data_IF_329380934935
#
_entry.id   IF_329380934935
#
_cell.length_a   1.000
_cell.length_b   1.000
_cell.length_c   1.000
_cell.angle_alpha   90.00
_cell.angle_beta   90.00
_cell.angle_gamma   90.00
#
_symmetry.space_group_name_H-M   'P 1'
#
loop_
_entity.id
_entity.type
_entity.pdbx_description
1 polymer ?
#
# COMPACT_ATOMS: atom_id res chain seq x y z
N UNK A 1 -32.02 -5.17 49.32
CA UNK A 1 -31.37 -4.29 49.23
C UNK A 1 -30.84 -4.43 47.36
N UNK A 2 -31.16 -3.96 46.20
CA UNK A 2 -30.55 -4.54 45.36
C UNK A 2 -29.19 -4.12 44.97
N UNK A 3 -28.40 -5.09 44.28
CA UNK A 3 -27.61 -4.79 44.42
C UNK A 3 -26.87 -3.60 42.99
N UNK A 4 -27.96 -2.78 42.73
CA UNK A 4 -27.94 -1.76 41.63
C UNK A 4 -27.15 -0.23 42.84
N UNK A 5 -28.25 -0.23 43.82
CA UNK A 5 -27.13 0.56 45.02
C UNK A 5 -25.86 1.00 45.64
N UNK A 6 -25.20 0.28 45.19
CA UNK A 6 -23.75 -0.17 45.43
C UNK A 6 -22.85 1.26 45.01
N UNK A 7 -22.63 2.15 45.82
CA UNK A 7 -21.66 3.57 45.08
C UNK A 7 -20.44 3.07 44.49
N UNK A 8 -19.59 2.07 44.95
CA UNK A 8 -18.64 1.63 44.23
C UNK A 8 -18.79 0.91 42.96
N UNK A 9 -19.88 0.14 42.85
CA UNK A 9 -20.39 -0.53 41.45
C UNK A 9 -20.79 0.46 40.50
N UNK A 10 -21.44 1.16 40.88
CA UNK A 10 -22.00 2.48 39.97
C UNK A 10 -20.57 3.50 39.78
N UNK A 11 -19.84 3.63 40.41
CA UNK A 11 -18.35 4.52 40.06
C UNK A 11 -17.86 3.90 38.93
N UNK A 12 -17.54 2.52 39.40
CA UNK A 12 -16.74 1.24 38.26
C UNK A 12 -17.21 1.18 37.15
N UNK A 13 -18.64 1.21 37.33
CA UNK A 13 -19.48 1.00 35.90
C UNK A 13 -19.59 2.60 34.87
N UNK A 14 -19.21 3.76 35.53
CA UNK A 14 -19.27 5.21 34.42
C UNK A 14 -17.87 5.08 34.28
N UNK A 15 -16.62 4.85 35.20
CA UNK A 15 -15.12 4.36 34.89
C UNK A 15 -15.18 4.17 33.23
N UNK A 16 -15.57 2.99 33.52
CA UNK A 16 -15.71 1.56 32.27
C UNK A 16 -16.53 2.21 30.86
N UNK A 17 -17.41 2.63 31.17
CA UNK A 17 -18.22 3.43 30.20
C UNK A 17 -17.17 4.93 30.16
N UNK A 18 -17.09 5.31 30.48
CA UNK A 18 -16.07 6.66 30.18
C UNK A 18 -14.56 6.38 29.36
N UNK A 19 -13.64 5.41 29.73
CA UNK A 19 -12.94 4.30 29.03
C UNK A 19 -13.57 4.03 27.66
N UNK A 20 -14.70 2.95 28.00
CA UNK A 20 -15.03 2.73 26.57
C UNK A 20 -15.55 3.80 25.18
N UNK A 21 -15.65 5.23 26.06
CA UNK A 21 -16.12 6.52 25.03
C UNK A 21 -14.42 6.58 24.46
N UNK A 22 -13.76 6.79 25.01
CA UNK A 22 -12.36 7.29 25.19
C UNK A 22 -11.46 6.46 23.71
N UNK A 23 -11.75 5.02 24.05
CA UNK A 23 -10.71 4.34 23.01
C UNK A 23 -12.04 3.91 22.27
N UNK A 24 -12.81 3.98 21.82
CA UNK A 24 -14.41 4.55 20.89
C UNK A 24 -13.98 5.74 19.86
N UNK A 25 -13.88 7.15 20.51
CA UNK A 25 -13.15 8.34 20.21
C UNK A 25 -11.56 7.98 19.73
N UNK A 26 -10.77 7.60 19.81
CA UNK A 26 -8.94 7.39 19.20
C UNK A 26 -9.51 6.41 18.62
N UNK A 27 -10.44 5.08 18.36
CA UNK A 27 -10.44 4.52 17.29
C UNK A 27 -10.85 5.12 16.42
N UNK A 28 -12.50 5.96 16.25
CA UNK A 28 -12.65 7.10 14.82
C UNK A 28 -11.47 8.22 14.57
N UNK A 29 -11.09 8.40 15.20
CA UNK A 29 -9.32 9.32 15.28
C UNK A 29 -8.63 8.51 14.24
N UNK A 30 -8.19 7.59 14.49
CA UNK A 30 -7.28 6.71 13.91
C UNK A 30 -7.64 6.53 12.70
N UNK A 31 -9.10 5.73 12.45
CA UNK A 31 -9.78 5.26 11.13
C UNK A 31 -9.68 6.83 10.49
N UNK A 32 -9.85 7.80 10.75
CA UNK A 32 -9.95 9.38 10.36
C UNK A 32 -8.54 9.54 9.43
N UNK A 33 -7.47 9.66 10.40
CA UNK A 33 -6.81 9.64 10.10
C UNK A 33 -5.89 8.70 9.07
N UNK A 34 -5.75 7.37 8.46
CA UNK A 34 -5.26 6.50 8.21
C UNK A 34 -6.40 6.54 6.58
N UNK A 35 -8.08 7.27 6.86
CA UNK A 35 -8.28 7.43 5.69
C UNK A 35 -7.65 8.66 4.59
N UNK A 36 -7.16 9.97 5.56
CA UNK A 36 -7.00 10.83 4.93
C UNK A 36 -5.52 10.52 4.45
N UNK A 37 -4.67 9.65 4.63
CA UNK A 37 -3.34 8.86 4.08
C UNK A 37 -3.64 8.46 3.26
N UNK A 38 -4.78 7.21 2.72
CA UNK A 38 -5.05 6.49 1.72
C UNK A 38 -5.01 7.74 1.25
N UNK A 39 -6.10 8.64 0.91
CA UNK A 39 -6.43 9.45 -0.02
C UNK A 39 -5.14 10.50 -0.65
N UNK A 40 -4.78 10.93 0.26
CA UNK A 40 -3.03 11.53 0.02
C UNK A 40 -2.24 10.40 -0.96
N UNK A 41 -2.11 9.31 -0.65
CA UNK A 41 -0.48 8.51 -1.22
C UNK A 41 -2.05 8.39 -2.76
N UNK A 42 -3.33 8.14 -2.72
CA UNK A 42 -3.98 7.79 -4.20
C UNK A 42 -3.89 9.56 -4.69
N UNK A 43 -3.80 10.44 -4.46
CA UNK A 43 -4.03 11.22 -5.12
C UNK A 43 -2.65 11.76 -5.64
N UNK A 44 -1.27 11.33 -5.18
CA UNK A 44 -0.02 11.66 -5.52
C UNK A 44 0.27 10.10 -6.03
N UNK A 45 -0.18 9.17 -5.95
CA UNK A 45 0.80 7.97 -6.77
C UNK A 45 -0.83 8.39 -8.56
N UNK A 46 -1.88 8.64 -8.52
CA UNK A 46 -2.41 9.35 -10.25
C UNK A 46 -1.74 10.32 -10.33
N UNK A 47 -0.88 11.37 -9.63
CA UNK A 47 -0.23 12.50 -10.13
C UNK A 47 1.14 11.88 -11.01
N UNK A 48 1.90 11.17 -10.26
CA UNK A 48 2.85 10.31 -10.42
C UNK A 48 2.83 9.58 -11.95
N UNK A 49 1.37 8.95 -12.09
CA UNK A 49 1.47 7.85 -12.94
C UNK A 49 1.20 8.91 -14.42
N UNK A 50 0.54 10.23 -14.42
CA UNK A 50 -0.27 11.36 -15.17
C UNK A 50 1.76 11.65 -15.39
N UNK A 51 2.41 11.95 -14.97
CA UNK A 51 3.55 12.74 -14.98
C UNK A 51 4.45 11.63 -16.28
N UNK A 52 4.40 10.33 -15.70
CA UNK A 52 5.27 8.85 -15.97
C UNK A 52 4.32 8.64 -17.80
N UNK A 53 3.47 9.32 -17.58
CA UNK A 53 2.31 8.85 -18.97
C UNK A 53 2.70 9.79 -19.89
N UNK A 54 2.45 11.42 -19.31
CA UNK A 54 3.06 12.70 -20.12
C UNK A 54 4.71 12.37 -20.59
N UNK A 55 5.49 11.79 -19.88
CA UNK A 55 7.18 11.67 -20.35
C UNK A 55 7.49 10.95 -21.78
N UNK A 56 6.39 9.30 -21.20
CA UNK A 56 6.48 8.45 -22.12
C UNK A 56 5.88 9.04 -23.45
N UNK A 57 5.02 9.90 -23.84
CA UNK A 57 4.14 10.71 -24.78
C UNK A 57 5.11 11.52 -25.53
N UNK A 58 6.59 12.50 -24.91
CA UNK A 58 7.28 12.87 -25.65
C UNK A 58 8.35 12.37 -25.52
N UNK A 59 8.61 10.93 -25.48
CA UNK A 59 9.65 10.17 -25.64
C UNK A 59 10.68 10.75 -24.69
N UNK A 60 10.45 10.93 -23.47
CA UNK A 60 11.59 11.29 -22.66
C UNK A 60 11.80 9.91 -21.79
N UNK A 61 11.11 8.84 -21.62
CA UNK A 61 11.69 7.57 -21.48
C UNK A 61 12.32 6.51 -22.28
N UNK A 62 12.65 7.31 -23.28
CA UNK A 62 12.68 6.66 -24.97
C UNK A 62 11.71 5.50 -25.58
N UNK A 63 12.06 5.18 -26.55
CA UNK A 63 11.21 4.84 -27.55
C UNK A 63 10.32 3.46 -27.38
N UNK A 64 10.72 2.91 -26.50
CA UNK A 64 10.08 1.51 -26.50
C UNK A 64 8.86 1.85 -25.29
N UNK A 65 9.04 2.87 -24.58
CA UNK A 65 7.93 3.25 -23.86
C UNK A 65 7.07 4.41 -24.20
N UNK A 66 8.05 5.33 -25.20
CA UNK A 66 7.01 6.14 -25.96
C UNK A 66 5.91 5.10 -26.58
N UNK A 67 6.07 4.20 -27.46
CA UNK A 67 5.71 2.83 -28.32
C UNK A 67 4.53 2.19 -27.30
N UNK A 68 4.77 2.27 -26.27
CA UNK A 68 3.95 1.64 -25.26
C UNK A 68 3.00 2.29 -24.95
N UNK A 69 2.75 3.56 -24.29
CA UNK A 69 2.21 4.60 -24.05
C UNK A 69 1.18 4.68 -25.12
N UNK A 70 2.12 5.38 -26.52
CA UNK A 70 1.02 4.94 -27.57
C UNK A 70 -0.12 3.99 -27.90
N UNK A 71 0.22 2.84 -27.92
CA UNK A 71 -0.68 1.27 -27.96
C UNK A 71 -1.56 1.29 -26.67
N UNK A 72 -1.26 1.62 -25.22
CA UNK A 72 -2.36 1.78 -24.28
C UNK A 72 -3.24 2.79 -24.57
N UNK A 73 -3.14 4.07 -25.25
CA UNK A 73 -4.00 5.26 -25.39
C UNK A 73 -4.36 4.84 -26.69
N UNK A 74 -4.38 4.14 -27.66
CA UNK A 74 -4.93 3.83 -28.65
C UNK A 74 -6.18 2.84 -28.14
N UNK A 75 -6.07 2.15 -26.75
CA UNK A 75 -6.41 0.93 -26.72
C UNK A 75 -6.12 -0.70 -27.33
N UNK A 76 -5.15 -0.37 -27.94
CA UNK A 76 -4.98 -1.67 -28.32
C UNK A 76 -4.26 -2.67 -27.53
N UNK A 77 -3.73 -2.03 -25.98
CA UNK A 77 -3.42 -3.00 -24.87
C UNK A 77 -3.59 -1.78 -23.80
N UNK A 78 -3.70 -3.07 -22.33
CA UNK A 78 -3.68 -2.54 -20.87
C UNK A 78 -2.45 -2.74 -20.25
N UNK A 79 -1.67 -1.93 -19.29
CA UNK A 79 -0.94 -1.93 -17.87
C UNK A 79 -1.37 -3.76 -17.56
N UNK A 80 -2.48 -4.03 -17.43
CA UNK A 80 -2.45 -5.25 -16.98
C UNK A 80 -2.31 -6.54 -18.06
N UNK A 81 -2.54 -6.45 -19.47
CA UNK A 81 -2.49 -7.36 -20.51
C UNK A 81 -1.01 -7.32 -20.80
N UNK A 82 -0.01 -6.03 -20.59
CA UNK A 82 1.52 -5.78 -20.35
C UNK A 82 1.85 -6.87 -19.11
N UNK A 83 1.53 -6.98 -18.34
CA UNK A 83 2.11 -7.38 -16.90
C UNK A 83 1.68 -8.96 -16.57
N UNK A 84 0.34 -9.16 -17.19
CA UNK A 84 0.34 -10.52 -17.17
C UNK A 84 1.22 -11.30 -18.37
N UNK A 85 1.37 -10.75 -19.13
CA UNK A 85 2.17 -11.81 -20.37
C UNK A 85 0.68 -11.72 -21.63
N UNK A 86 0.23 -11.13 -21.48
CA UNK A 86 -1.07 -11.54 -22.57
C UNK A 86 -0.67 -10.43 -23.92
N UNK A 87 0.27 -9.47 -23.69
CA UNK A 87 0.54 -8.48 -25.17
C UNK A 87 1.89 -8.83 -25.45
N UNK A 88 2.25 -9.82 -26.21
CA UNK A 88 3.25 -10.27 -26.85
C UNK A 88 4.24 -9.45 -27.88
N UNK A 89 3.64 -8.17 -28.09
CA UNK A 89 4.59 -6.99 -28.51
C UNK A 89 5.84 -6.45 -27.98
N UNK A 90 6.82 -7.03 -28.89
CA UNK A 90 8.09 -6.72 -28.22
C UNK A 90 8.30 -5.07 -27.20
N UNK A 91 7.34 -4.50 -27.44
CA UNK A 91 7.52 -3.34 -26.70
C UNK A 91 7.14 -3.43 -25.40
N UNK A 92 6.13 -4.69 -25.02
CA UNK A 92 5.60 -4.94 -23.98
C UNK A 92 6.55 -5.84 -23.25
N UNK A 93 7.32 -6.57 -24.10
CA UNK A 93 7.88 -7.67 -23.01
C UNK A 93 9.29 -6.66 -23.04
N UNK A 94 9.99 -5.56 -23.49
CA UNK A 94 10.82 -5.14 -23.17
C UNK A 94 10.46 -4.46 -21.65
N UNK A 95 9.20 -3.76 -21.77
CA UNK A 95 9.20 -3.48 -20.05
C UNK A 95 8.62 -4.21 -19.11
N UNK A 96 8.31 -5.52 -19.48
CA UNK A 96 8.63 -6.43 -18.46
C UNK A 96 9.93 -7.49 -18.39
N UNK A 97 10.87 -7.28 -18.56
CA UNK A 97 12.29 -7.57 -18.61
C UNK A 97 12.55 -6.25 -17.53
N UNK A 98 12.53 -4.72 -18.59
CA UNK A 98 13.11 -4.02 -17.91
C UNK A 98 12.61 -3.81 -16.36
N UNK A 99 11.30 -4.31 -16.04
CA UNK A 99 10.45 -4.14 -14.86
C UNK A 99 11.19 -5.42 -13.54
N UNK A 100 11.46 -6.67 -14.17
CA UNK A 100 12.02 -7.52 -13.92
C UNK A 100 14.06 -7.62 -13.22
N UNK A 101 14.31 -7.16 -13.93
CA UNK A 101 15.91 -6.24 -13.68
C UNK A 101 15.44 -5.41 -12.27
N UNK A 102 14.52 -4.18 -12.40
CA UNK A 102 14.87 -3.40 -11.75
C UNK A 102 14.56 -3.89 -10.37
N UNK A 103 12.87 -4.58 -10.32
CA UNK A 103 12.79 -5.26 -8.81
C UNK A 103 14.26 -6.70 -8.51
N UNK A 104 14.94 -7.01 -9.12
CA UNK A 104 16.02 -8.03 -8.89
C UNK A 104 17.01 -7.06 -8.48
N UNK A 105 17.06 -5.61 -8.36
CA UNK A 105 18.00 -4.86 -8.39
C UNK A 105 18.06 -4.82 -7.19
N UNK A 106 16.40 -3.82 -7.31
CA UNK A 106 15.84 -3.39 -5.60
C UNK A 106 15.68 -4.25 -4.76
N UNK A 107 15.57 -6.11 -4.89
CA UNK A 107 15.72 -6.79 -3.57
C UNK A 107 17.18 -6.99 -3.62
N UNK A 108 18.30 -7.06 -4.55
CA UNK A 108 19.93 -7.07 -3.81
C UNK A 108 20.07 -5.76 -3.37
N UNK A 109 19.58 -4.73 -3.39
CA UNK A 109 19.93 -3.65 -2.45
C UNK A 109 18.89 -3.84 -1.24
N UNK A 110 18.26 -4.25 -1.16
CA UNK A 110 17.47 -4.92 0.02
C UNK A 110 18.14 -5.54 1.40
N UNK A 111 18.28 -6.58 0.45
CA UNK A 111 19.03 -7.60 1.01
C UNK A 111 20.63 -6.88 1.76
N UNK A 112 20.80 -6.07 1.60
CA UNK A 112 22.39 -5.53 1.61
C UNK A 112 21.69 -4.17 2.68
N UNK A 113 20.64 -3.63 3.18
CA UNK A 113 20.17 -3.02 4.32
C UNK A 113 19.76 -2.94 5.44
N UNK A 114 20.53 -3.30 5.94
CA UNK A 114 20.33 -3.40 7.53
C UNK A 114 19.42 -2.83 8.37
N UNK A 115 18.52 -1.60 8.04
CA UNK A 115 17.92 -0.94 8.63
C UNK A 115 16.45 -2.08 7.92
N UNK A 116 16.78 -2.07 6.25
CA UNK A 116 15.62 -2.91 6.35
C UNK A 116 15.38 -4.58 6.43
N UNK A 117 16.61 -4.89 7.15
CA UNK A 117 16.30 -6.27 7.17
C UNK A 117 16.11 -6.38 8.83
N UNK A 118 16.67 -5.12 9.75
CA UNK A 118 15.90 -5.20 11.24
C UNK A 118 14.29 -4.85 11.07
N UNK A 119 13.79 -4.27 10.18
CA UNK A 119 12.29 -3.79 10.46
C UNK A 119 11.67 -5.26 9.84
N UNK A 120 12.07 -5.81 8.77
CA UNK A 120 11.60 -7.14 8.29
C UNK A 120 11.17 -8.50 9.34
N UNK A 121 12.93 -8.61 9.93
CA UNK A 121 12.47 -9.45 11.07
C UNK A 121 11.54 -9.09 12.36
N UNK A 122 11.39 -7.60 12.61
CA UNK A 122 10.59 -7.10 13.83
C UNK A 122 9.20 -7.26 13.10
N UNK A 123 8.59 -7.24 11.61
CA UNK A 123 7.64 -7.92 10.95
C UNK A 123 7.08 -8.91 11.41
N UNK A 124 8.29 -10.27 10.24
CA UNK A 124 8.03 -11.32 10.80
C UNK A 124 7.69 -11.71 12.50
N UNK A 125 8.61 -11.10 12.91
CA UNK A 125 8.41 -11.86 14.19
C UNK A 125 6.86 -10.83 14.86
N UNK A 126 6.71 -10.29 14.95
CA UNK A 126 5.21 -9.75 15.34
C UNK A 126 3.82 -10.58 14.11
N UNK A 127 4.16 -10.79 13.09
CA UNK A 127 3.15 -11.71 11.98
C UNK A 127 3.11 -12.87 13.20
N UNK A 128 4.48 -13.52 13.37
CA UNK A 128 3.89 -15.12 13.69
C UNK A 128 3.48 -14.63 14.54
N UNK A 129 3.33 -13.87 16.12
CA UNK A 129 2.93 -13.60 17.25
C UNK A 129 1.11 -12.93 17.26
N UNK A 130 1.06 -12.80 16.14
CA UNK A 130 -0.48 -12.84 15.53
C UNK A 130 -1.59 -13.63 14.94
N UNK A 131 -0.82 -15.00 14.22
CA UNK A 131 -0.69 -16.37 13.78
C UNK A 131 -0.74 -16.87 15.41
N UNK A 132 -1.40 -17.34 16.07
CA UNK A 132 -1.64 -18.51 17.30
C UNK A 132 -2.01 -19.57 16.34
N UNK A 133 -0.58 -20.67 15.84
CA UNK A 133 -1.55 -22.13 15.32
C UNK A 133 -2.75 -22.77 15.84
N UNK A 134 -3.90 -22.99 14.75
CA UNK A 134 -5.24 -23.15 15.25
C UNK A 134 -4.67 -25.16 15.71
#
# INVERSE_FOLDING_TARGET
>A
MALSDDPGLQAALQDSRRQAREATASLRQLAAHLGAERDKFRAESARRIQDLQAQARRGELGPDQERLQRRVDAGETSWRDIASGADDDPSAEAARVHLGTSLSALREELEHDEAFQEADAAAKAQQGRATPEA
#
